data_IF_312833619106
#
_entry.id   IF_312833619106
#
_cell.length_a   1.000
_cell.length_b   1.000
_cell.length_c   1.000
_cell.angle_alpha   90.00
_cell.angle_beta   90.00
_cell.angle_gamma   90.00
#
_symmetry.space_group_name_H-M   'P 1'
#
loop_
_entity.id
_entity.type
_entity.pdbx_description
1 polymer ?
#
# COMPACT_ATOMS: atom_id res chain seq x y z
N UNK A 1 4.77 -4.57 -20.81
CA UNK A 1 4.14 -6.09 -21.04
C UNK A 1 3.81 -6.70 -18.76
N UNK A 2 4.90 -6.88 -18.43
CA UNK A 2 5.21 -7.11 -16.69
C UNK A 2 4.53 -5.88 -15.72
N UNK A 3 4.87 -4.69 -16.31
CA UNK A 3 4.45 -3.51 -15.17
C UNK A 3 2.41 -3.83 -15.34
N UNK A 4 2.07 -3.98 -16.01
CA UNK A 4 0.77 -4.17 -15.96
C UNK A 4 0.44 -5.33 -15.18
N UNK A 5 0.77 -6.51 -15.18
CA UNK A 5 0.79 -7.70 -14.19
C UNK A 5 1.08 -7.15 -12.69
N UNK A 6 1.52 -6.96 -12.27
CA UNK A 6 2.52 -7.08 -10.94
C UNK A 6 1.48 -5.74 -10.18
N UNK A 7 0.82 -4.59 -10.77
CA UNK A 7 0.03 -3.57 -10.78
C UNK A 7 -1.59 -4.54 -10.06
N UNK A 8 -1.92 -5.07 -11.45
CA UNK A 8 -3.20 -5.53 -11.18
C UNK A 8 -2.94 -6.54 -9.76
N UNK A 9 -2.20 -7.06 -9.40
CA UNK A 9 -2.05 -8.03 -8.14
C UNK A 9 -2.54 -7.33 -6.77
N UNK A 10 -2.08 -6.16 -6.19
CA UNK A 10 -1.66 -5.22 -5.23
C UNK A 10 -3.45 -4.42 -5.28
N UNK A 11 -4.39 -4.35 -6.23
CA UNK A 11 -5.94 -3.77 -6.41
C UNK A 11 -6.45 -4.52 -5.89
N UNK A 12 -6.16 -5.87 -6.48
CA UNK A 12 -6.80 -7.30 -6.34
C UNK A 12 -7.14 -7.47 -5.00
N UNK A 13 -6.14 -7.84 -4.18
CA UNK A 13 -5.97 -7.81 -2.93
C UNK A 13 -6.80 -6.82 -1.89
N UNK A 14 -6.74 -5.72 -2.35
CA UNK A 14 -7.48 -4.58 -1.17
C UNK A 14 -8.98 -4.82 -1.69
N UNK A 15 -8.98 -4.61 -2.37
CA UNK A 15 -10.46 -5.18 -2.68
C UNK A 15 -10.88 -6.51 -2.04
N UNK A 16 -10.59 -7.09 -2.42
CA UNK A 16 -11.30 -8.25 -1.41
C UNK A 16 -11.62 -8.48 -0.14
N UNK A 17 -9.90 -7.85 0.42
CA UNK A 17 -10.17 -7.47 2.05
C UNK A 17 -11.48 -6.19 2.45
N UNK A 18 -11.49 -5.62 1.52
CA UNK A 18 -12.22 -4.15 1.52
C UNK A 18 -14.20 -4.91 1.60
N UNK A 19 -14.01 -5.77 0.50
CA UNK A 19 -15.46 -6.51 0.60
C UNK A 19 -15.84 -7.66 1.90
N UNK A 20 -14.91 -7.49 2.73
CA UNK A 20 -14.80 -8.26 3.78
C UNK A 20 -14.94 -7.66 5.10
N UNK A 21 -15.37 -6.39 4.80
CA UNK A 21 -15.76 -5.35 5.92
C UNK A 21 -14.82 -5.19 6.81
N UNK A 22 -12.93 -5.35 6.17
CA UNK A 22 -11.78 -5.22 7.05
C UNK A 22 -11.11 -3.71 6.61
N UNK A 23 -10.96 -3.16 7.42
CA UNK A 23 -10.08 -2.11 7.40
C UNK A 23 -8.61 -1.96 6.62
N UNK A 24 -8.67 -1.59 5.56
CA UNK A 24 -7.42 -1.83 4.50
C UNK A 24 -6.82 -0.07 4.55
N UNK A 25 -5.69 -0.63 5.10
CA UNK A 25 -4.91 0.89 4.66
C UNK A 25 -3.26 0.92 4.02
N UNK A 26 -2.91 1.40 3.14
CA UNK A 26 -1.75 1.11 2.72
C UNK A 26 -0.59 2.58 3.28
N UNK A 27 0.08 1.61 3.78
CA UNK A 27 1.24 2.04 4.79
C UNK A 27 2.51 2.57 4.25
N UNK A 28 3.11 3.87 4.35
CA UNK A 28 4.23 3.61 3.83
C UNK A 28 5.56 2.80 4.41
N UNK A 29 6.03 1.61 4.13
CA UNK A 29 7.74 0.94 4.77
C UNK A 29 8.19 1.96 5.62
N UNK A 30 8.74 3.09 4.66
CA UNK A 30 9.66 4.10 5.76
C UNK A 30 8.71 4.49 7.04
N UNK A 31 7.71 5.45 6.95
CA UNK A 31 7.15 5.74 7.98
C UNK A 31 7.24 4.30 9.15
N UNK A 32 6.83 3.39 9.18
CA UNK A 32 7.06 2.08 10.25
C UNK A 32 8.54 1.98 10.42
N UNK A 33 9.57 2.32 9.58
CA UNK A 33 10.95 2.19 10.18
C UNK A 33 11.36 3.28 10.53
N UNK A 34 10.93 4.30 10.50
CA UNK A 34 11.06 5.54 11.35
C UNK A 34 10.20 5.35 13.10
N UNK A 35 9.39 4.62 12.95
CA UNK A 35 8.55 4.75 14.18
C UNK A 35 8.88 3.76 14.89
N UNK A 36 9.63 4.47 15.89
CA UNK A 36 10.79 3.87 17.12
C UNK A 36 12.33 3.27 16.76
N UNK A 37 12.80 3.22 17.43
CA UNK A 37 14.49 2.90 17.49
C UNK A 37 15.40 2.02 17.07
N UNK A 38 14.41 1.35 16.40
CA UNK A 38 14.90 -0.14 15.50
C UNK A 38 15.06 -0.21 14.29
N UNK A 39 16.15 0.30 13.74
CA UNK A 39 16.20 -0.39 12.14
C UNK A 39 15.84 -1.56 11.78
N UNK A 40 14.68 -1.80 10.89
CA UNK A 40 14.69 -2.76 9.91
C UNK A 40 15.25 -3.29 9.72
N UNK A 41 15.19 -4.84 10.42
CA UNK A 41 16.32 -5.81 9.93
C UNK A 41 15.85 -6.61 8.35
N UNK A 42 16.61 -6.97 7.61
CA UNK A 42 16.44 -7.25 6.08
C UNK A 42 15.49 -8.56 6.07
N UNK A 43 14.81 -9.14 7.03
CA UNK A 43 14.13 -9.88 6.75
C UNK A 43 12.33 -10.05 7.42
N UNK A 44 12.05 -9.28 6.78
CA UNK A 44 10.43 -8.62 7.13
C UNK A 44 9.39 -10.71 7.20
N UNK A 45 10.06 -11.49 8.25
CA UNK A 45 9.41 -12.16 8.84
C UNK A 45 9.77 -12.17 10.68
N UNK A 46 10.28 -11.55 11.36
CA UNK A 46 10.23 -11.44 12.61
C UNK A 46 8.66 -10.85 13.66
N UNK A 47 8.60 -11.41 14.29
CA UNK A 47 7.11 -11.20 15.44
C UNK A 47 7.42 -9.97 16.08
N UNK A 48 8.92 -9.46 16.20
CA UNK A 48 8.69 -7.74 16.61
C UNK A 48 8.48 -6.83 15.33
N UNK A 49 8.35 -7.13 13.93
CA UNK A 49 8.15 -6.44 13.06
C UNK A 49 6.73 -6.39 13.00
N UNK A 50 5.68 -7.65 13.34
CA UNK A 50 4.50 -7.84 13.23
C UNK A 50 4.07 -6.91 14.39
N UNK A 51 4.30 -6.93 15.70
CA UNK A 51 4.13 -6.24 16.74
C UNK A 51 4.25 -4.52 16.58
N UNK A 52 5.76 -4.01 15.94
CA UNK A 52 5.62 -2.94 15.49
C UNK A 52 4.34 -2.53 14.82
N UNK A 53 4.37 -3.07 13.54
CA UNK A 53 2.82 -3.12 12.46
C UNK A 53 1.63 -2.46 13.48
N UNK A 54 1.68 -3.29 13.98
CA UNK A 54 0.00 -3.14 14.70
C UNK A 54 -0.06 -2.32 15.58
N UNK A 55 1.09 -1.89 16.34
CA UNK A 55 1.41 -0.48 17.16
C UNK A 55 1.02 0.75 16.52
N UNK A 56 1.61 0.56 15.58
CA UNK A 56 1.46 1.55 14.25
C UNK A 56 0.25 2.19 14.07
N UNK A 57 -0.64 1.12 13.44
CA UNK A 57 -1.92 0.36 12.89
C UNK A 57 -2.74 1.27 13.96
N UNK A 58 -2.41 1.07 15.65
CA UNK A 58 -3.03 1.23 16.80
C UNK A 58 -2.94 2.86 16.74
N UNK A 59 -1.99 3.39 17.07
CA UNK A 59 -1.32 4.78 17.55
C UNK A 59 -1.54 5.31 16.18
N UNK A 60 -1.33 5.03 15.09
CA UNK A 60 -2.12 5.84 13.68
C UNK A 60 -3.25 5.58 13.00
N UNK A 61 -4.06 4.83 14.06
CA UNK A 61 -5.53 4.67 13.67
C UNK A 61 -6.40 5.70 12.39
N UNK A 62 -5.93 6.72 13.36
CA UNK A 62 -7.08 7.98 12.80
C UNK A 62 -6.46 9.00 12.03
N UNK A 63 -5.27 8.46 11.53
CA UNK A 63 -4.45 9.12 10.67
C UNK A 63 -4.30 8.30 9.50
N UNK A 64 -4.24 7.17 9.16
CA UNK A 64 -4.30 6.23 8.09
C UNK A 64 -5.33 6.35 7.88
N UNK A 65 -5.27 6.76 6.33
CA UNK A 65 -6.28 6.48 4.85
C UNK A 65 -6.93 5.35 4.89
N UNK A 66 -7.77 5.10 4.75
CA UNK A 66 -8.53 3.99 4.19
C UNK A 66 -9.03 3.84 3.26
N UNK A 67 -8.58 2.74 2.48
CA UNK A 67 -8.87 2.89 0.89
C UNK A 67 -10.26 2.48 0.74
N UNK A 68 -10.57 3.55 -0.33
CA UNK A 68 -11.75 3.59 -0.97
C UNK A 68 -11.53 3.39 -2.62
N UNK A 69 -13.26 3.26 -3.15
CA UNK A 69 -13.02 2.84 -4.07
C UNK A 69 -12.67 3.97 -4.98
N UNK A 70 -13.03 4.93 -4.80
CA UNK A 70 -12.31 6.38 -5.73
C UNK A 70 -10.69 6.46 -5.46
N UNK A 71 -10.02 6.08 -4.60
CA UNK A 71 -8.78 6.12 -4.77
C UNK A 71 -8.36 5.14 -5.74
N UNK A 72 -8.39 3.78 -5.73
CA UNK A 72 -8.27 2.83 -6.94
C UNK A 72 -8.45 3.53 -8.64
N UNK A 73 -9.90 4.21 -8.70
CA UNK A 73 -10.08 4.65 -9.56
C UNK A 73 -9.09 5.91 -10.28
N UNK A 74 -9.00 6.74 -9.59
CA UNK A 74 -6.89 7.57 -9.16
C UNK A 74 -6.45 7.29 -9.53
N UNK A 75 -6.02 6.28 -8.84
CA UNK A 75 -4.78 5.36 -9.67
C UNK A 75 -4.52 4.59 -10.50
N UNK A 76 -5.76 4.01 -11.25
CA UNK A 76 -5.94 3.90 -12.53
C UNK A 76 -5.91 4.73 -13.83
N UNK A 77 -6.24 5.67 -13.09
CA UNK A 77 -6.29 7.17 -14.50
C UNK A 77 -4.46 7.73 -14.80
N UNK A 78 -4.36 7.97 -13.41
CA UNK A 78 -2.93 8.22 -13.16
C UNK A 78 -2.49 6.99 -13.87
N UNK A 79 -2.04 6.50 -13.63
CA UNK A 79 -1.28 4.93 -14.35
C UNK A 79 -1.45 4.93 -15.87
N UNK A 80 -2.80 5.03 -16.56
CA UNK A 80 -3.40 5.01 -17.57
C UNK A 80 -2.60 6.30 -18.69
N UNK A 81 -2.61 7.59 -18.21
CA UNK A 81 -2.23 8.77 -18.39
C UNK A 81 -0.27 8.57 -18.14
N UNK A 82 0.19 7.91 -17.53
CA UNK A 82 1.20 7.81 -17.44
C UNK A 82 2.09 6.67 -18.55
N UNK A 83 1.18 5.88 -18.98
CA UNK A 83 1.58 5.04 -19.80
C UNK A 83 1.21 5.30 -21.22
N UNK A 84 0.60 6.44 -21.45
CA UNK A 84 -0.16 7.31 -22.63
C UNK A 84 0.87 8.22 -23.41
N UNK A 85 1.60 9.10 -22.13
CA UNK A 85 2.74 9.81 -22.26
C UNK A 85 3.47 9.01 -22.47
N UNK A 86 3.94 8.27 -21.82
CA UNK A 86 5.50 7.32 -22.25
C UNK A 86 5.21 6.52 -23.80
N UNK A 87 3.95 6.42 -24.42
CA UNK A 87 3.75 6.26 -25.87
C UNK A 87 3.62 6.98 -26.61
N UNK A 88 4.19 8.63 -26.04
CA UNK A 88 3.73 9.61 -26.96
C UNK A 88 5.38 9.58 -27.19
N UNK A 89 6.51 9.63 -26.35
CA UNK A 89 7.42 10.02 -26.44
C UNK A 89 8.28 8.76 -26.94
N UNK A 90 7.71 7.83 -27.74
CA UNK A 90 8.82 6.46 -27.58
C UNK A 90 7.85 7.05 -29.80
#
# INVERSE_FOLDING_TARGET
MLFLSAFSLHTNAQKRFSQADLCVSAVNPKLIKDFGDNSLRKVKSDKADAVKIARYTLDSWTELKQYSLMDEIRNQLKTMNCQFDLSKMV
#
